data_IF_112512071145
#
_entry.id   IF_112512071145
#
_cell.length_a   1.000
_cell.length_b   1.000
_cell.length_c   1.000
_cell.angle_alpha   90.00
_cell.angle_beta   90.00
_cell.angle_gamma   90.00
#
_symmetry.space_group_name_H-M   'P 1'
#
loop_
_entity.id
_entity.type
_entity.pdbx_description
1 polymer ?
#
# COMPACT_ATOMS: atom_id res chain seq x y z
N UNK A 1 -35.23 -8.11 38.99
CA UNK A 1 -34.69 -7.96 37.98
C UNK A 1 -34.24 -7.16 37.33
N UNK A 2 -32.67 -6.95 36.79
CA UNK A 2 -31.98 -5.59 36.68
C UNK A 2 -30.56 -6.61 36.45
N UNK A 3 -30.48 -7.45 36.25
CA UNK A 3 -29.52 -8.48 35.33
C UNK A 3 -29.04 -8.57 33.71
N UNK A 4 -29.97 -8.14 33.18
CA UNK A 4 -29.47 -8.54 31.51
C UNK A 4 -29.26 -7.12 30.57
N UNK A 5 -28.70 -5.88 31.04
CA UNK A 5 -28.30 -5.19 30.93
C UNK A 5 -27.05 -5.22 30.63
N UNK A 6 -25.97 -5.77 31.07
CA UNK A 6 -24.34 -5.75 31.28
C UNK A 6 -23.32 -6.10 30.67
N UNK A 7 -24.04 -6.96 30.03
CA UNK A 7 -23.74 -8.47 28.71
C UNK A 7 -23.18 -7.87 27.45
N UNK A 8 -23.56 -6.87 26.93
CA UNK A 8 -23.98 -6.27 25.66
C UNK A 8 -23.29 -5.69 25.40
N UNK A 9 -21.88 -4.91 26.33
CA UNK A 9 -21.13 -3.81 26.10
C UNK A 9 -19.77 -4.18 26.41
N UNK A 10 -19.55 -5.72 26.61
CA UNK A 10 -18.16 -6.16 26.44
C UNK A 10 -18.18 -7.20 24.66
N UNK A 11 -18.77 -6.71 23.86
CA UNK A 11 -18.60 -6.78 22.45
C UNK A 11 -18.50 -6.40 21.71
N UNK A 12 -18.25 -4.93 21.96
CA UNK A 12 -17.95 -3.79 21.04
C UNK A 12 -16.63 -3.10 21.47
N UNK A 13 -15.71 -3.68 21.90
CA UNK A 13 -14.23 -3.69 22.41
C UNK A 13 -13.08 -4.13 21.58
N UNK A 14 -13.29 -5.12 20.95
CA UNK A 14 -12.39 -5.81 20.70
C UNK A 14 -12.12 -5.66 18.55
N UNK A 15 -12.18 -4.66 18.22
CA UNK A 15 -12.50 -4.23 16.49
C UNK A 15 -11.27 -3.37 16.31
N UNK A 16 -10.51 -3.01 17.56
CA UNK A 16 -9.50 -1.88 17.38
C UNK A 16 -8.13 -2.11 17.44
N UNK A 17 -7.88 -3.41 17.78
CA UNK A 17 -6.35 -3.82 17.65
C UNK A 17 -5.74 -4.90 17.13
N UNK A 18 -6.34 -4.51 15.77
CA UNK A 18 -5.46 -5.24 14.56
C UNK A 18 -5.72 -4.89 13.35
N UNK A 19 -4.85 -3.23 13.40
CA UNK A 19 -5.17 -2.52 11.92
C UNK A 19 -3.62 -2.02 11.94
N UNK A 20 -2.32 -2.83 12.56
CA UNK A 20 -0.70 -2.71 12.30
C UNK A 20 -0.72 -2.88 10.91
N UNK A 21 -1.15 -3.02 9.79
CA UNK A 21 -0.97 -2.82 8.60
C UNK A 21 -1.37 -1.71 7.91
N UNK A 22 -0.05 -0.96 7.21
CA UNK A 22 -0.39 0.20 6.90
C UNK A 22 -0.84 1.53 7.76
N UNK A 23 -0.30 2.14 8.46
CA UNK A 23 -0.22 3.54 8.87
C UNK A 23 0.33 3.96 7.61
N UNK A 24 -0.89 4.24 6.24
CA UNK A 24 -0.13 5.40 5.46
C UNK A 24 0.16 6.93 5.66
N UNK A 25 1.33 6.86 6.09
CA UNK A 25 1.86 8.36 6.08
C UNK A 25 0.96 9.55 6.00
N UNK A 26 0.26 10.45 6.84
CA UNK A 26 -0.64 10.96 6.49
C UNK A 26 -0.13 12.20 5.61
N UNK A 27 1.16 12.41 5.80
CA UNK A 27 1.31 13.66 4.96
C UNK A 27 3.09 12.71 4.21
N UNK A 28 2.93 12.15 2.62
CA UNK A 28 3.68 11.61 1.94
C UNK A 28 4.71 12.95 1.74
N UNK A 29 6.18 12.82 1.76
CA UNK A 29 7.23 13.74 0.97
C UNK A 29 7.71 12.74 -0.06
N UNK A 30 8.24 12.93 -0.25
CA UNK A 30 9.21 11.98 -1.59
C UNK A 30 10.56 11.14 -0.60
N UNK A 31 10.84 11.94 -0.07
CA UNK A 31 11.65 11.40 1.20
C UNK A 31 11.20 10.15 1.87
N UNK A 32 9.95 10.17 2.28
CA UNK A 32 9.05 9.00 2.71
C UNK A 32 8.49 7.94 2.17
N UNK A 33 8.94 8.22 0.73
CA UNK A 33 8.33 6.90 0.18
C UNK A 33 9.34 5.84 0.05
N UNK A 34 8.64 4.60 0.21
CA UNK A 34 9.84 3.72 0.38
C UNK A 34 11.12 3.65 -1.18
N UNK A 35 11.88 3.06 -0.55
CA UNK A 35 13.28 3.18 -1.75
C UNK A 35 12.93 2.75 -3.40
N UNK A 36 12.03 1.81 -3.33
CA UNK A 36 11.40 1.03 -4.22
C UNK A 36 11.11 2.13 -5.03
N UNK A 37 9.39 2.87 -4.24
CA UNK A 37 8.86 3.81 -5.28
C UNK A 37 10.09 5.05 -5.43
N UNK A 38 11.05 5.40 -4.54
CA UNK A 38 11.78 6.58 -4.77
C UNK A 38 13.08 6.04 -6.33
N UNK A 39 13.75 4.98 -6.19
CA UNK A 39 14.29 4.65 -7.82
C UNK A 39 13.25 4.54 -8.44
N UNK A 40 12.04 3.78 -9.20
CA UNK A 40 10.57 4.05 -10.32
C UNK A 40 10.56 5.31 -10.37
N UNK A 41 10.20 6.24 -9.39
CA UNK A 41 10.40 7.67 -9.93
C UNK A 41 11.43 8.37 -10.38
N UNK A 42 12.84 8.39 -10.08
CA UNK A 42 13.90 8.60 -10.35
C UNK A 42 13.86 8.45 -12.16
N UNK A 43 13.95 6.65 -12.33
CA UNK A 43 13.87 5.77 -13.32
C UNK A 43 12.89 6.21 -14.34
N UNK A 44 11.42 6.43 -13.87
CA UNK A 44 10.22 6.78 -15.13
C UNK A 44 10.22 8.41 -15.63
N UNK A 45 10.13 9.14 -14.64
CA UNK A 45 9.07 10.47 -14.39
C UNK A 45 10.37 11.18 -14.82
N UNK A 46 10.23 12.43 -15.59
CA UNK A 46 10.55 13.32 -15.87
C UNK A 46 10.96 14.73 -14.79
N UNK A 47 12.22 15.02 -14.70
CA UNK A 47 12.18 16.46 -13.74
C UNK A 47 10.91 17.07 -13.22
N UNK A 48 9.71 17.48 -14.52
CA UNK A 48 8.93 18.32 -14.62
C UNK A 48 7.88 17.65 -13.79
N UNK A 49 7.43 16.24 -13.86
CA UNK A 49 6.55 15.14 -13.43
C UNK A 49 7.18 14.84 -11.97
N UNK A 50 8.29 15.04 -11.86
CA UNK A 50 8.85 14.97 -10.10
C UNK A 50 8.07 16.14 -9.63
N UNK A 51 8.44 16.84 -9.82
CA UNK A 51 8.39 18.69 -9.15
C UNK A 51 6.71 18.48 -8.48
N UNK A 52 5.86 18.40 -9.92
CA UNK A 52 4.26 18.04 -10.01
C UNK A 52 4.01 16.91 -8.52
N UNK A 53 4.84 16.03 -8.71
CA UNK A 53 4.12 15.02 -7.96
C UNK A 53 5.04 15.21 -6.71
N UNK A 54 6.07 15.92 -6.02
CA UNK A 54 6.11 17.04 -4.57
C UNK A 54 5.03 17.17 -4.25
N UNK A 55 4.61 18.27 -5.54
CA UNK A 55 3.47 19.35 -5.07
C UNK A 55 2.06 18.94 -4.01
N UNK A 56 1.94 17.37 -4.95
CA UNK A 56 1.23 16.87 -4.13
C UNK A 56 0.93 15.18 -3.65
N UNK A 57 0.84 15.68 -2.22
CA UNK A 57 1.13 14.27 -0.80
C UNK A 57 0.40 13.65 -1.10
N UNK A 58 -0.98 14.00 -1.80
CA UNK A 58 -2.03 12.90 -2.12
C UNK A 58 -1.51 11.84 -3.14
N UNK A 59 -1.08 12.55 -4.20
CA UNK A 59 -0.79 11.54 -5.38
C UNK A 59 0.65 10.72 -4.58
N UNK A 60 1.71 11.43 -4.49
CA UNK A 60 2.65 10.70 -4.01
C UNK A 60 2.27 9.31 -3.19
N UNK A 61 1.57 9.64 -2.37
CA UNK A 61 0.98 8.37 -1.08
C UNK A 61 0.46 7.31 -1.94
N UNK A 62 -0.44 7.73 -3.14
CA UNK A 62 -1.20 6.36 -3.65
C UNK A 62 0.09 5.91 -5.18
N UNK A 63 1.19 6.65 -5.32
CA UNK A 63 1.87 5.96 -5.84
C UNK A 63 2.85 5.01 -5.33
N UNK A 64 3.38 5.67 -4.08
CA UNK A 64 3.91 4.77 -2.82
C UNK A 64 3.12 3.59 -2.39
N UNK A 65 1.81 3.17 -2.39
CA UNK A 65 1.17 2.31 -2.31
C UNK A 65 0.99 1.08 -3.36
N UNK A 66 1.08 1.67 -4.35
CA UNK A 66 1.17 0.96 -5.51
C UNK A 66 2.41 0.57 -5.92
N UNK A 67 3.65 1.09 -5.76
CA UNK A 67 4.46 1.09 -6.19
C UNK A 67 5.49 -0.13 -5.10
N UNK A 68 4.82 -0.25 -4.01
CA UNK A 68 5.52 -0.76 -2.26
C UNK A 68 4.56 -1.65 -2.04
N UNK A 69 3.63 -1.30 -1.67
CA UNK A 69 2.58 -1.63 -0.64
C UNK A 69 1.41 -2.82 -1.40
N UNK A 70 1.36 -2.87 -2.82
CA UNK A 70 0.15 -3.40 -3.36
C UNK A 70 0.60 -4.78 -3.49
N UNK A 71 1.95 -5.13 -2.86
CA UNK A 71 2.13 -6.69 -3.02
C UNK A 71 2.91 -6.94 -1.67
N UNK A 72 2.81 -8.27 -1.47
CA UNK A 72 3.74 -8.93 -0.75
C UNK A 72 5.00 -10.47 -1.35
N UNK A 73 5.74 -10.01 -0.42
CA UNK A 73 6.95 -11.61 -0.90
C UNK A 73 5.89 -12.68 -0.60
N UNK A 74 6.37 -13.93 -1.42
CA UNK A 74 5.67 -15.55 -0.73
C UNK A 74 6.45 -15.58 0.53
N UNK A 75 5.68 -16.35 1.80
CA UNK A 75 6.20 -16.74 2.66
C UNK A 75 6.46 -17.69 2.61
N UNK A 76 8.16 -18.25 2.88
CA UNK A 76 8.88 -18.95 2.72
C UNK A 76 10.42 -18.90 1.73
N UNK A 77 10.79 -17.24 1.62
CA UNK A 77 11.73 -17.37 0.72
C UNK A 77 12.54 -15.99 1.62
N UNK A 78 13.93 -16.06 1.48
CA UNK A 78 14.40 -15.03 1.83
C UNK A 78 14.66 -13.69 0.51
N UNK A 79 14.23 -12.44 1.15
CA UNK A 79 13.95 -11.60 0.47
C UNK A 79 15.06 -10.37 1.29
N UNK A 80 16.28 -10.25 0.37
CA UNK A 80 17.59 -9.53 0.29
C UNK A 80 16.66 -7.98 0.02
N UNK A 81 17.35 -6.75 0.87
CA UNK A 81 16.94 -5.52 1.00
C UNK A 81 17.35 -4.89 -0.47
N UNK A 82 18.44 -6.06 -1.47
CA UNK A 82 19.13 -5.24 -2.48
C UNK A 82 17.62 -5.81 -3.54
N UNK A 83 17.00 -7.30 -3.49
CA UNK A 83 16.00 -7.41 -4.60
C UNK A 83 14.99 -6.83 -4.39
N UNK A 84 14.21 -6.35 -2.64
CA UNK A 84 12.85 -5.42 -2.97
C UNK A 84 12.94 -4.50 -3.41
N UNK A 85 13.78 -3.64 -2.94
CA UNK A 85 14.43 -2.33 -3.92
C UNK A 85 13.91 -2.66 -5.77
N UNK A 86 13.97 -3.57 -6.67
CA UNK A 86 14.47 -4.01 -7.78
C UNK A 86 12.98 -4.28 -8.20
N UNK A 87 12.03 -4.71 -7.31
CA UNK A 87 10.93 -5.23 -7.76
C UNK A 87 9.54 -4.24 -8.32
N UNK A 88 9.67 -4.16 -9.32
CA UNK A 88 8.40 -3.32 -10.13
C UNK A 88 6.88 -3.73 -10.48
N UNK A 89 6.09 -3.06 -9.14
CA UNK A 89 4.90 -4.05 -8.99
C UNK A 89 4.15 -3.73 -10.36
N UNK A 90 4.06 -2.45 -11.32
CA UNK A 90 3.59 -2.36 -12.35
C UNK A 90 3.52 -2.90 -13.74
N UNK A 91 4.87 -3.78 -13.80
CA UNK A 91 4.75 -4.74 -15.08
C UNK A 91 4.12 -5.82 -14.55
N UNK A 92 3.30 -5.96 -13.74
CA UNK A 92 2.86 -6.88 -13.25
C UNK A 92 0.86 -7.10 -13.04
N UNK A 93 0.39 -5.78 -13.69
CA UNK A 93 -0.61 -5.23 -13.19
C UNK A 93 -1.84 -6.55 -14.15
N UNK A 94 -1.40 -6.58 -15.59
CA UNK A 94 -2.01 -7.04 -16.39
C UNK A 94 -2.28 -8.84 -15.97
N UNK A 95 -1.40 -9.17 -14.54
CA UNK A 95 -1.85 -10.75 -14.24
C UNK A 95 -2.39 -10.54 -12.76
N UNK A 96 -3.18 -9.26 -12.48
CA UNK A 96 -3.56 -9.29 -11.37
C UNK A 96 -5.63 -9.85 -11.65
N UNK A 97 -6.30 -10.08 -10.75
CA UNK A 97 -7.25 -10.65 -10.60
C UNK A 97 -8.19 -9.60 -9.76
N UNK A 98 -9.69 -9.70 -10.54
CA UNK A 98 -10.55 -8.54 -9.91
C UNK A 98 -10.47 -8.79 -7.99
N UNK A 99 -10.73 -9.70 -8.02
CA UNK A 99 -11.41 -10.21 -6.36
C UNK A 99 -10.21 -11.62 -5.70
N UNK A 100 -9.12 -11.85 -6.37
CA UNK A 100 -8.24 -12.88 -5.47
C UNK A 100 -6.70 -12.02 -5.61
N UNK A 101 -5.92 -12.66 -4.96
CA UNK A 101 -4.46 -12.22 -4.84
C UNK A 101 -3.90 -13.30 -5.89
N UNK A 102 -2.75 -12.62 -6.79
CA UNK A 102 -1.74 -13.95 -7.50
C UNK A 102 -0.72 -13.86 -7.04
N UNK A 103 0.40 -15.23 -7.47
CA UNK A 103 1.46 -15.09 -7.06
C UNK A 103 2.24 -15.59 -8.31
N UNK A 104 3.29 -14.02 -8.72
CA UNK A 104 3.78 -14.45 -10.24
C UNK A 104 5.37 -14.66 -9.56
N UNK A 105 6.20 -15.14 -10.62
CA UNK A 105 7.64 -14.79 -10.17
C UNK A 105 7.94 -13.88 -11.10
N UNK A 106 9.10 -12.82 -10.52
CA UNK A 106 9.86 -11.96 -10.78
C UNK A 106 11.40 -12.49 -11.42
N UNK A 107 11.46 -12.38 -12.54
CA UNK A 107 12.98 -13.12 -13.20
C UNK A 107 14.03 -11.89 -12.22
N UNK A 108 13.92 -10.45 -12.39
CA UNK A 108 14.56 -9.93 -11.97
C UNK A 108 15.09 -9.96 -10.49
N UNK A 109 14.34 -10.20 -9.76
CA UNK A 109 14.68 -10.39 -8.73
C UNK A 109 14.83 -11.87 -7.80
N UNK A 110 14.64 -12.58 -8.91
CA UNK A 110 14.16 -14.04 -8.04
C UNK A 110 13.14 -14.44 -7.55
N UNK A 111 12.17 -13.85 -7.18
CA UNK A 111 11.61 -13.85 -6.11
C UNK A 111 9.97 -14.20 -6.55
N UNK A 112 8.85 -14.85 -5.83
CA UNK A 112 7.91 -15.09 -5.83
C UNK A 112 7.25 -13.99 -5.12
N UNK A 113 6.39 -13.12 -5.92
CA UNK A 113 5.40 -12.26 -4.99
C UNK A 113 4.21 -12.73 -5.70
N UNK A 114 3.26 -12.53 -4.15
CA UNK A 114 1.95 -12.12 -4.36
C UNK A 114 1.19 -10.70 -4.74
N UNK A 115 0.62 -10.17 -5.43
CA UNK A 115 0.03 -9.06 -6.15
C UNK A 115 -1.22 -9.25 -5.40
N UNK A 116 -1.56 -8.17 -4.88
CA UNK A 116 -2.71 -8.07 -4.18
C UNK A 116 -4.24 -7.69 -5.60
N UNK A 117 -5.53 -8.15 -5.00
CA UNK A 117 -6.47 -8.12 -5.94
C UNK A 117 -6.71 -6.62 -6.30
N UNK A 118 -7.24 -6.56 -7.54
CA UNK A 118 -7.53 -5.21 -7.75
C UNK A 118 -8.86 -4.45 -6.79
N UNK A 119 -9.75 -5.50 -6.45
CA UNK A 119 -10.58 -4.15 -4.95
C UNK A 119 -9.90 -4.31 -3.98
N UNK A 120 -8.93 -5.07 -3.53
CA UNK A 120 -7.78 -4.79 -2.17
C UNK A 120 -7.27 -3.00 -2.38
N UNK A 121 -6.87 -3.19 -4.21
CA UNK A 121 -6.23 -2.07 -4.13
C UNK A 121 -7.26 -0.88 -3.94
N UNK A 122 -8.22 -0.82 -4.57
CA UNK A 122 -9.21 -0.09 -4.71
C UNK A 122 -9.48 0.61 -3.42
N UNK A 123 -10.27 -0.50 -2.17
CA UNK A 123 -10.25 0.29 -1.15
C UNK A 123 -9.40 0.37 -0.61
N UNK A 124 -7.87 0.49 -0.23
CA UNK A 124 -6.64 1.04 -0.04
C UNK A 124 -6.65 2.39 -0.95
N UNK A 125 -6.27 2.61 -1.57
CA UNK A 125 -6.98 4.00 -2.60
C UNK A 125 -7.66 4.75 -2.22
N UNK A 126 -8.97 3.98 -1.91
CA UNK A 126 -10.34 4.95 -1.65
C UNK A 126 -10.17 5.35 0.12
N UNK A 127 -8.91 4.55 0.42
CA UNK A 127 -9.03 4.77 2.21
C UNK A 127 -7.96 6.28 2.05
N UNK A 128 -6.94 5.81 1.45
CA UNK A 128 -5.49 7.51 1.24
C UNK A 128 -6.70 8.48 1.12
N UNK A 129 -7.29 8.02 -0.01
CA UNK A 129 -8.33 9.48 -1.18
C UNK A 129 -9.16 10.16 0.55
N UNK A 130 -9.98 9.46 1.30
CA UNK A 130 -10.78 9.80 2.80
C UNK A 130 -9.64 10.31 3.85
N UNK A 131 -8.85 9.43 4.01
CA UNK A 131 -8.00 10.07 5.04
C UNK A 131 -7.07 11.56 4.45
N UNK A 132 -6.71 12.01 3.56
CA UNK A 132 -6.44 13.45 2.92
C UNK A 132 -7.80 14.21 3.07
N UNK A 133 -9.02 13.62 2.33
CA UNK A 133 -10.16 14.61 2.70
C UNK A 133 -10.20 15.01 4.14
N UNK A 134 -10.39 14.30 4.73
CA UNK A 134 -10.77 14.37 6.53
C UNK A 134 -9.17 15.32 6.89
N UNK A 135 -8.07 15.18 6.78
CA UNK A 135 -6.89 15.95 6.84
C UNK A 135 -7.00 17.36 6.18
N UNK A 136 -7.63 17.58 5.41
CA UNK A 136 -7.36 18.98 4.69
C UNK A 136 -8.86 19.51 4.52
N UNK A 137 -9.75 18.87 4.93
CA UNK A 137 -11.17 19.58 5.02
C UNK A 137 -11.19 20.78 6.44
N UNK A 138 -11.28 21.98 6.22
CA UNK A 138 -11.59 23.17 6.62
C UNK A 138 -12.55 22.96 7.13
#
# INVERSE_FOLDING_TARGET
MKTTITILALLCFSFVGFSQANTVTLIQKFADCAPVTQRLIQANFSTQERMELESDARKLAKLNYVMAQSYRFADNQMVLRSQRQLFDAKLYDSYRKKDRRVTVFDSTTGLYVELYSWNEMDAQLSQIDLQYDIAFSK
#
